data_IF_530174474536
#
_entry.id   IF_530174474536
#
_cell.length_a   1.000
_cell.length_b   1.000
_cell.length_c   1.000
_cell.angle_alpha   90.00
_cell.angle_beta   90.00
_cell.angle_gamma   90.00
#
_symmetry.space_group_name_H-M   'P 1'
#
loop_
_entity.id
_entity.type
_entity.pdbx_description
1 polymer ?
#
# COMPACT_ATOMS: atom_id res chain seq x y z
N UNK A 1 33.36 16.32 43.96
CA UNK A 1 32.85 16.77 42.58
C UNK A 1 32.14 15.63 41.78
N UNK A 2 31.09 15.60 42.06
CA UNK A 2 30.40 14.70 40.93
C UNK A 2 29.78 15.47 39.98
N UNK A 3 30.00 15.68 38.73
CA UNK A 3 29.09 16.02 37.41
C UNK A 3 27.70 15.58 38.08
N UNK A 4 26.50 16.75 37.65
CA UNK A 4 25.53 16.27 37.61
C UNK A 4 25.12 15.55 35.98
N UNK A 5 24.63 14.27 35.68
CA UNK A 5 24.36 14.30 34.56
C UNK A 5 22.84 14.80 33.69
N UNK A 6 23.73 15.93 33.65
CA UNK A 6 22.44 16.55 32.85
C UNK A 6 20.97 15.23 32.05
N UNK A 7 19.95 15.77 32.01
CA UNK A 7 18.51 14.45 31.94
C UNK A 7 18.35 15.41 30.22
N UNK A 8 19.02 14.30 29.52
CA UNK A 8 19.14 14.53 28.34
C UNK A 8 17.62 14.20 28.13
N UNK A 9 16.57 15.03 27.82
CA UNK A 9 15.37 14.88 26.99
C UNK A 9 15.07 13.73 25.78
N UNK A 10 14.83 12.32 26.97
CA UNK A 10 14.61 11.00 25.94
C UNK A 10 13.62 11.59 24.80
N UNK A 11 13.85 11.44 23.07
CA UNK A 11 13.59 11.94 22.01
C UNK A 11 12.38 11.20 21.86
N UNK A 12 11.66 12.62 22.00
CA UNK A 12 9.63 12.32 21.79
C UNK A 12 9.35 11.31 21.42
N UNK A 13 9.19 10.26 21.99
CA UNK A 13 8.50 8.97 21.29
C UNK A 13 7.37 9.13 20.58
N UNK A 14 7.11 8.99 19.39
CA UNK A 14 6.19 9.22 18.19
C UNK A 14 5.28 8.27 18.91
N UNK A 15 4.35 8.00 20.27
CA UNK A 15 3.79 7.50 20.74
C UNK A 15 1.95 8.30 20.41
N UNK A 16 1.91 8.25 19.23
CA UNK A 16 0.08 8.62 18.77
C UNK A 16 0.02 7.15 18.03
N UNK A 17 -0.85 6.03 18.31
CA UNK A 17 -1.13 4.83 17.30
C UNK A 17 -1.75 5.82 16.04
N UNK A 18 -0.98 5.88 15.17
CA UNK A 18 -1.08 6.97 13.89
C UNK A 18 -2.20 6.23 13.39
N UNK A 19 -3.71 6.35 13.00
CA UNK A 19 -4.28 5.56 12.31
C UNK A 19 -4.28 5.64 10.93
N UNK A 20 -4.25 4.39 10.42
CA UNK A 20 -4.02 3.91 9.17
C UNK A 20 -4.20 5.07 8.20
N UNK A 21 -5.52 5.96 8.53
CA UNK A 21 -5.55 7.15 7.44
C UNK A 21 -4.79 8.03 7.52
N UNK A 22 -4.04 8.95 9.07
CA UNK A 22 -3.20 9.33 9.00
C UNK A 22 -1.83 9.45 8.28
N UNK A 23 -1.55 8.09 8.27
CA UNK A 23 -0.14 7.87 7.80
C UNK A 23 -1.10 7.75 6.08
N UNK A 24 -1.94 7.34 5.63
CA UNK A 24 -1.93 7.69 4.46
C UNK A 24 -1.62 9.10 3.82
N UNK A 25 -2.79 9.82 4.85
CA UNK A 25 -2.01 10.97 4.35
C UNK A 25 -0.98 11.86 4.43
N UNK A 26 -0.53 11.55 5.40
CA UNK A 26 1.03 11.78 5.56
C UNK A 26 2.03 11.33 4.56
N UNK A 27 1.97 10.37 4.10
CA UNK A 27 2.27 10.13 2.89
C UNK A 27 2.12 10.75 1.55
N UNK A 28 0.99 11.27 1.44
CA UNK A 28 0.35 12.12 0.02
C UNK A 28 1.40 13.39 0.31
N UNK A 29 1.27 14.38 1.86
CA UNK A 29 1.89 15.27 1.61
C UNK A 29 3.28 15.09 1.87
N UNK A 30 4.25 13.72 1.90
CA UNK A 30 5.65 13.75 1.72
C UNK A 30 6.18 13.77 0.31
N UNK A 31 5.27 13.30 -0.20
CA UNK A 31 5.86 12.37 -1.89
C UNK A 31 5.06 13.07 -2.84
N UNK A 32 5.57 13.58 -3.86
CA UNK A 32 4.93 14.08 -5.22
C UNK A 32 4.26 12.92 -5.74
N UNK A 33 3.06 13.09 -6.77
CA UNK A 33 2.70 12.53 -7.55
C UNK A 33 3.01 11.97 -8.05
N UNK A 34 3.98 11.99 -8.84
CA UNK A 34 4.98 11.51 -9.88
C UNK A 34 6.01 10.34 -9.15
N UNK A 35 6.11 10.54 -7.73
CA UNK A 35 6.89 10.12 -6.94
C UNK A 35 6.33 9.03 -6.55
N UNK A 36 4.83 8.66 -6.00
CA UNK A 36 3.74 7.67 -5.82
C UNK A 36 3.54 7.18 -6.93
N UNK A 37 2.97 7.44 -8.12
CA UNK A 37 3.32 6.53 -9.51
C UNK A 37 4.32 5.62 -10.03
N UNK A 38 5.20 6.31 -9.78
CA UNK A 38 6.96 5.40 -9.90
C UNK A 38 7.02 4.39 -8.81
N UNK A 39 6.69 5.03 -7.53
CA UNK A 39 6.48 3.36 -6.10
C UNK A 39 5.74 2.71 -6.81
N UNK A 40 4.83 2.88 -6.94
CA UNK A 40 3.59 1.93 -7.29
C UNK A 40 3.72 0.78 -8.46
N UNK A 41 4.01 1.71 -9.42
CA UNK A 41 4.39 0.88 -11.00
C UNK A 41 5.59 0.21 -10.35
N UNK A 42 6.55 -0.21 -9.78
CA UNK A 42 7.78 -0.75 -9.24
C UNK A 42 6.91 -2.05 -8.27
N UNK A 43 6.05 -1.97 -7.37
CA UNK A 43 6.12 -2.65 -6.18
C UNK A 43 5.16 -3.53 -7.45
N UNK A 44 3.87 -3.12 -7.70
CA UNK A 44 3.07 -3.86 -9.18
C UNK A 44 3.92 -4.63 -10.02
N UNK A 45 5.05 -4.11 -10.00
CA UNK A 45 5.76 -4.82 -11.18
C UNK A 45 6.93 -6.39 -10.39
N UNK A 46 7.52 -5.81 -9.20
CA UNK A 46 7.78 -6.66 -8.08
C UNK A 46 6.66 -7.87 -7.65
N UNK A 47 5.23 -7.62 -7.33
CA UNK A 47 4.31 -8.61 -7.02
C UNK A 47 4.10 -9.19 -8.35
N UNK A 48 3.94 -8.55 -9.30
CA UNK A 48 3.93 -9.62 -10.71
C UNK A 48 4.89 -10.63 -11.14
N UNK A 49 6.44 -10.01 -10.95
CA UNK A 49 7.27 -11.06 -11.03
C UNK A 49 7.20 -12.00 -9.57
N UNK A 50 6.54 -11.59 -8.59
CA UNK A 50 6.75 -12.74 -7.74
C UNK A 50 5.46 -14.05 -7.76
N UNK A 51 4.27 -13.56 -8.69
CA UNK A 51 3.51 -14.40 -8.81
C UNK A 51 3.97 -15.15 -9.68
N UNK A 52 4.56 -14.77 -10.58
CA UNK A 52 5.08 -15.71 -11.74
C UNK A 52 5.88 -16.89 -11.51
N UNK A 53 6.83 -16.22 -9.92
CA UNK A 53 7.57 -17.53 -9.05
C UNK A 53 6.98 -18.04 -9.06
N UNK A 54 6.23 -17.85 -8.18
CA UNK A 54 5.34 -18.82 -7.68
C UNK A 54 4.34 -19.62 -8.45
N UNK A 55 4.09 -19.32 -9.51
CA UNK A 55 3.43 -20.31 -10.26
C UNK A 55 4.24 -21.34 -10.91
N UNK A 56 5.54 -21.14 -10.51
CA UNK A 56 6.65 -21.77 -10.93
C UNK A 56 7.64 -22.73 -9.88
N UNK A 57 6.73 -22.70 -8.85
CA UNK A 57 7.16 -23.26 -7.55
C UNK A 57 8.65 -22.69 -7.15
N UNK A 58 8.83 -21.45 -7.69
CA UNK A 58 9.83 -20.83 -7.27
C UNK A 58 9.94 -19.23 -5.96
N UNK A 59 9.02 -19.38 -5.57
CA UNK A 59 8.73 -18.26 -4.85
C UNK A 59 7.81 -18.61 -3.57
N UNK A 60 8.55 -18.52 -2.13
CA UNK A 60 7.61 -18.88 -0.94
C UNK A 60 6.57 -18.21 -0.38
N UNK A 61 5.68 -18.61 -0.08
CA UNK A 61 3.98 -18.21 -0.04
C UNK A 61 4.64 -17.05 0.90
N UNK A 62 5.24 -16.70 1.80
CA UNK A 62 5.80 -15.88 2.90
C UNK A 62 6.81 -14.17 2.21
N UNK A 63 7.07 -14.63 1.10
CA UNK A 63 7.77 -13.36 0.29
C UNK A 63 6.90 -13.46 -0.72
N UNK A 64 5.64 -14.18 -1.28
CA UNK A 64 4.55 -13.57 -2.54
C UNK A 64 3.73 -12.61 -1.26
N UNK A 65 3.21 -12.82 0.22
CA UNK A 65 2.60 -12.04 0.82
C UNK A 65 3.35 -11.16 1.40
N UNK A 66 4.54 -10.61 1.10
CA UNK A 66 5.42 -9.43 1.12
C UNK A 66 4.63 -8.96 0.17
N UNK A 67 5.55 -8.42 -1.12
CA UNK A 67 5.40 -8.44 -2.40
C UNK A 67 3.38 -7.99 -2.37
N UNK A 68 2.35 -8.61 -1.86
CA UNK A 68 1.04 -8.45 -2.03
C UNK A 68 1.01 -7.49 -0.93
N UNK A 69 1.58 -7.05 0.11
CA UNK A 69 1.28 -6.27 1.07
C UNK A 69 2.13 -4.72 0.89
N UNK A 70 3.15 -4.81 0.19
CA UNK A 70 4.16 -3.69 -0.61
C UNK A 70 3.49 -3.27 -1.79
N UNK A 71 2.43 -4.08 -2.51
CA UNK A 71 2.14 -3.17 -3.47
C UNK A 71 0.22 -2.83 -3.05
N UNK A 72 -0.27 -3.42 -1.93
CA UNK A 72 -1.61 -2.98 -1.27
C UNK A 72 -1.50 -1.37 -0.97
N UNK A 73 0.11 -1.31 0.02
CA UNK A 73 0.05 -0.09 0.77
C UNK A 73 0.33 0.95 -0.41
N UNK A 74 1.09 0.42 -1.88
CA UNK A 74 0.63 1.44 -3.13
C UNK A 74 -0.68 2.17 -3.46
N UNK A 75 -1.23 0.78 -3.83
CA UNK A 75 -2.49 1.07 -4.10
C UNK A 75 -3.34 1.61 -3.18
N UNK A 76 -3.13 1.77 -1.89
CA UNK A 76 -3.90 2.92 -0.86
C UNK A 76 -3.22 4.42 -1.41
N UNK A 77 -2.15 4.23 -1.71
CA UNK A 77 -1.44 5.81 -2.03
C UNK A 77 -2.32 6.78 -3.29
N UNK A 78 -2.37 5.67 -4.04
CA UNK A 78 -3.14 6.20 -5.83
C UNK A 78 -4.94 6.15 -5.16
N UNK A 79 -5.42 5.50 -4.09
CA UNK A 79 -6.26 5.89 -4.16
C UNK A 79 -7.19 7.21 -3.45
N UNK A 80 -6.14 7.58 -2.96
CA UNK A 80 -5.85 9.67 -2.65
C UNK A 80 -6.02 10.50 -3.90
N UNK A 81 -5.35 10.01 -5.26
CA UNK A 81 -5.39 10.64 -6.13
C UNK A 81 -7.25 10.82 -6.76
N UNK A 82 -8.23 9.80 -6.30
CA UNK A 82 -9.01 9.79 -6.56
C UNK A 82 -10.27 10.20 -5.55
N UNK A 83 -11.73 10.63 -6.11
CA UNK A 83 -12.62 10.64 -4.69
C UNK A 83 -12.85 9.01 -4.22
N UNK A 84 -13.62 9.10 -3.67
CA UNK A 84 -14.16 7.77 -2.51
C UNK A 84 -15.64 7.40 -3.85
N UNK A 85 -16.28 9.02 -4.40
CA UNK A 85 -17.43 8.79 -5.38
C UNK A 85 -17.07 8.12 -6.76
N UNK A 86 -16.14 8.49 -7.62
CA UNK A 86 -14.79 8.11 -9.04
C UNK A 86 -15.01 6.58 -8.66
N UNK A 87 -14.21 6.08 -7.61
CA UNK A 87 -14.11 4.60 -7.66
C UNK A 87 -14.76 4.20 -6.82
N UNK A 88 -15.90 4.40 -6.07
CA UNK A 88 -17.12 3.26 -6.35
C UNK A 88 -17.79 2.99 -7.44
N UNK A 89 -18.27 4.17 -8.17
CA UNK A 89 -18.83 4.32 -9.44
C UNK A 89 -18.19 3.63 -10.48
N UNK A 90 -17.10 3.17 -10.31
CA UNK A 90 -16.26 2.75 -11.32
C UNK A 90 -16.14 1.14 -11.13
N UNK A 91 -15.89 0.69 -9.49
CA UNK A 91 -16.07 -0.42 -8.94
C UNK A 91 -17.46 -1.17 -9.06
N UNK A 92 -18.17 -0.81 -8.98
CA UNK A 92 -19.49 -1.05 -9.54
C UNK A 92 -19.83 -1.38 -10.99
N UNK A 93 -19.21 -0.93 -11.94
CA UNK A 93 -19.11 -1.06 -13.03
C UNK A 93 -18.71 -2.33 -13.20
N UNK A 94 -17.18 -2.70 -13.10
CA UNK A 94 -16.28 -3.53 -12.90
C UNK A 94 -16.58 -5.06 -12.10
N UNK A 95 -17.92 -5.08 -11.08
CA UNK A 95 -18.05 -5.82 -10.66
C UNK A 95 -19.35 -6.51 -11.16
N UNK A 96 -20.37 -5.85 -11.82
CA UNK A 96 -21.46 -6.01 -12.53
C UNK A 96 -20.72 -6.39 -13.75
N UNK A 97 -19.55 -5.71 -14.03
CA UNK A 97 -19.20 -7.21 -15.70
C UNK A 97 -18.39 -8.37 -14.70
N UNK A 98 -18.08 -8.43 -14.07
CA UNK A 98 -17.16 -9.34 -13.39
C UNK A 98 -18.81 -10.75 -13.02
N UNK A 99 -19.53 -10.45 -12.88
CA UNK A 99 -20.72 -10.95 -12.44
C UNK A 99 -21.19 -11.76 -13.98
N UNK A 100 -21.47 -10.77 -14.88
CA UNK A 100 -21.99 -11.42 -15.86
C UNK A 100 -21.23 -11.86 -16.28
N UNK A 101 -19.75 -12.23 -16.52
CA UNK A 101 -18.98 -12.97 -16.84
C UNK A 101 -18.70 -14.56 -16.26
N UNK A 102 -18.70 -14.58 -14.71
CA UNK A 102 -19.44 -15.47 -14.09
C UNK A 102 -20.39 -16.45 -14.66
N UNK A 103 -21.11 -15.46 -14.58
CA UNK A 103 -22.94 -16.12 -15.38
C UNK A 103 -22.74 -16.83 -16.65
N UNK A 104 -21.63 -16.20 -17.78
CA UNK A 104 -21.56 -16.99 -18.84
C UNK A 104 -20.59 -17.95 -18.82
N UNK A 105 -19.48 -18.09 -17.68
CA UNK A 105 -18.49 -19.17 -18.37
C UNK A 105 -18.03 -19.93 -16.83
N UNK A 106 -19.07 -19.72 -15.50
CA UNK A 106 -19.18 -20.53 -14.60
C UNK A 106 -19.74 -21.39 -14.42
#
# INVERSE_FOLDING_TARGET
MTEALEDEPEPERWDAALSESDLRKRADLAWSRDSQLNKAAEEFSELSAAINRSLNGQQERESLLQELVDARVMLWQLELLFTDEELTEELETVLDDLDHRLELFG
#
